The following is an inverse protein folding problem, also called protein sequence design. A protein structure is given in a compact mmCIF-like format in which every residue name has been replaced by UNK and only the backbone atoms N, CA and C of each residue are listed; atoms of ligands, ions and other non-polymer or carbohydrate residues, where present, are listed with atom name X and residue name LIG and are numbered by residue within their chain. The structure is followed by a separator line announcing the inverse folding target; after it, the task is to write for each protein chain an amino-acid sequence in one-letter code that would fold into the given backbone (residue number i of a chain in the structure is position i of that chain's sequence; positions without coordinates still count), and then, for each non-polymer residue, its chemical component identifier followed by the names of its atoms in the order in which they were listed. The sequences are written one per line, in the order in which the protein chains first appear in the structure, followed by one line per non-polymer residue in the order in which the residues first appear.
data_IF_022386087112
#
_entry.id   IF_022386087112
#
_cell.length_a   1.000
_cell.length_b   1.000
_cell.length_c   1.000
_cell.angle_alpha   90.00
_cell.angle_beta   90.00
_cell.angle_gamma   90.00
#
_symmetry.space_group_name_H-M   'P 1'
#
loop_
_entity.id
_entity.type
_entity.pdbx_description
1 polymer ?
#
# COMPACT_ATOMS: atom_id res chain seq x y z
N UNK A 1 9.26 -6.37 20.64
CA UNK A 1 8.59 -6.86 19.35
C UNK A 1 7.55 -6.69 18.36
N UNK A 2 6.67 -5.59 19.14
CA UNK A 2 5.74 -5.09 18.97
C UNK A 2 6.28 -3.55 17.64
N UNK A 3 6.69 -3.18 18.66
CA UNK A 3 7.42 -1.54 18.41
C UNK A 3 8.31 -1.94 17.22
N UNK A 4 9.28 -2.84 17.49
CA UNK A 4 9.71 -3.46 15.73
C UNK A 4 8.67 -3.34 14.94
N UNK A 5 7.74 -4.41 14.69
CA UNK A 5 7.04 -4.24 13.98
C UNK A 5 6.09 -3.36 13.21
N UNK A 6 5.75 -2.29 14.41
CA UNK A 6 5.13 -1.29 13.93
C UNK A 6 6.23 0.76 13.35
N UNK A 7 7.63 -0.12 13.69
CA UNK A 7 8.46 0.78 12.88
C UNK A 7 8.24 -0.11 11.84
N UNK A 8 8.72 -0.77 11.13
CA UNK A 8 8.36 -1.33 9.86
C UNK A 8 7.11 -0.83 9.44
N UNK A 9 6.14 -1.49 10.29
CA UNK A 9 4.61 -0.95 9.34
C UNK A 9 4.46 0.57 8.95
N UNK A 10 5.16 1.17 9.81
CA UNK A 10 4.90 2.82 9.56
C UNK A 10 5.94 3.03 8.25
N UNK A 11 6.91 2.43 8.47
CA UNK A 11 8.46 2.91 7.13
C UNK A 11 7.24 1.98 5.71
N UNK A 12 6.72 0.96 5.45
CA UNK A 12 6.06 -0.07 4.73
C UNK A 12 4.72 1.26 4.48
N UNK A 13 4.21 1.46 5.49
CA UNK A 13 2.82 2.20 4.56
C UNK A 13 3.38 3.98 3.63
N UNK A 14 4.61 4.14 4.31
CA UNK A 14 5.09 5.43 3.48
C UNK A 14 5.71 4.98 2.53
N UNK A 15 6.56 3.81 2.04
CA UNK A 15 7.05 3.10 1.15
C UNK A 15 5.50 3.12 0.22
N UNK A 16 4.84 2.40 0.14
CA UNK A 16 3.95 2.45 -0.59
C UNK A 16 3.13 3.76 -0.80
N UNK A 17 3.24 4.54 -0.29
CA UNK A 17 2.23 5.86 -0.31
C UNK A 17 3.80 7.03 -1.38
N UNK A 18 5.04 6.69 -1.17
CA UNK A 18 5.38 7.40 -1.96
C UNK A 18 5.66 6.69 -3.25
N UNK A 19 5.85 5.40 -3.65
CA UNK A 19 5.28 4.90 -4.64
C UNK A 19 4.39 4.79 -5.51
N UNK A 20 3.42 5.55 -4.89
CA UNK A 20 2.44 5.73 -5.94
C UNK A 20 2.37 7.07 -5.60
N UNK A 21 3.28 7.90 -5.45
CA UNK A 21 3.26 9.47 -5.43
C UNK A 21 4.19 9.51 -6.58
N UNK A 22 5.29 9.18 -6.64
CA UNK A 22 6.13 8.87 -7.78
C UNK A 22 5.68 8.61 -9.03
N UNK A 23 4.79 7.67 -8.83
CA UNK A 23 4.06 6.90 -10.50
C UNK A 23 3.22 8.23 -10.71
N UNK A 24 2.43 8.82 -9.80
CA UNK A 24 1.35 10.05 -10.32
C UNK A 24 2.34 11.20 -10.83
N UNK A 25 3.59 11.36 -10.54
CA UNK A 25 4.41 12.25 -10.73
C UNK A 25 4.99 12.08 -12.29
N UNK A 26 5.32 10.92 -12.32
CA UNK A 26 5.95 10.57 -13.90
C UNK A 26 4.98 10.20 -14.84
N UNK A 27 3.92 10.01 -14.25
CA UNK A 27 2.07 9.70 -14.96
C UNK A 27 1.90 11.32 -15.11
N UNK A 28 2.09 12.45 -15.26
CA UNK A 28 1.17 13.44 -15.41
C UNK A 28 0.18 13.83 -14.40
N UNK A 29 0.06 13.74 -13.28
CA UNK A 29 -0.83 13.45 -12.60
C UNK A 29 -1.78 12.20 -12.26
N UNK A 30 -2.01 11.40 -13.05
CA UNK A 30 -2.76 10.18 -13.25
C UNK A 30 -2.13 8.93 -12.23
N UNK A 31 -3.19 8.54 -11.21
CA UNK A 31 -3.24 7.98 -9.89
C UNK A 31 -3.21 6.09 -10.79
N UNK A 32 -2.95 5.28 -10.15
CA UNK A 32 -3.38 4.16 -10.62
C UNK A 32 -4.66 3.63 -10.10
N UNK A 33 -5.08 3.23 -11.82
CA UNK A 33 -6.64 2.85 -12.26
C UNK A 33 -7.60 2.28 -10.95
N UNK A 34 -6.62 1.57 -10.57
CA UNK A 34 -7.28 0.13 -9.58
C UNK A 34 -7.31 0.82 -8.21
N UNK A 35 -6.87 2.05 -7.75
CA UNK A 35 -7.36 2.26 -6.43
C UNK A 35 -8.43 3.18 -6.86
N UNK A 36 -9.17 2.69 -5.41
CA UNK A 36 -10.46 3.36 -5.12
C UNK A 36 -10.83 3.65 -4.22
N UNK A 37 -12.16 4.57 -3.92
CA UNK A 37 -12.48 5.44 -2.93
C UNK A 37 -12.84 4.50 -1.77
N UNK A 38 -13.26 3.54 -1.95
CA UNK A 38 -13.47 1.98 -0.85
C UNK A 38 -12.13 1.62 -0.70
N UNK A 39 -11.66 1.68 0.81
CA UNK A 39 -10.17 0.42 1.75
C UNK A 39 -10.08 -0.55 1.01
N UNK A 40 -8.80 -1.16 0.10
CA UNK A 40 -9.14 -1.99 -0.19
C UNK A 40 -7.86 -3.16 -0.07
N UNK A 41 -7.31 -4.21 0.12
CA UNK A 41 -6.17 -4.59 0.75
C UNK A 41 -5.39 -4.06 -0.55
N UNK A 42 -4.36 -4.43 -0.56
CA UNK A 42 -2.88 -4.22 -1.59
C UNK A 42 -2.51 -5.35 -2.07
N UNK A 43 -2.96 -6.01 -3.37
CA UNK A 43 -2.06 -7.24 -3.60
C UNK A 43 -0.71 -6.96 -3.55
N UNK A 44 -0.30 -8.45 -2.77
CA UNK A 44 1.40 -8.48 -2.82
C UNK A 44 2.19 -8.66 -4.36
N UNK A 45 3.09 -8.31 -4.37
CA UNK A 45 4.39 -8.86 -5.80
C UNK A 45 4.26 -10.16 -6.32
N UNK A 46 3.76 -10.35 -7.27
CA UNK A 46 3.60 -12.03 -7.60
C UNK A 46 2.00 -12.56 -7.39
N UNK A 47 1.45 -11.72 -6.22
CA UNK A 47 0.10 -12.60 -5.80
C UNK A 47 -1.20 -13.12 -7.18
N UNK A 48 -2.49 -13.81 -6.85
CA UNK A 48 -3.73 -13.57 -7.17
C UNK A 48 -4.17 -12.27 -6.90
N UNK A 49 -4.67 -11.52 -7.41
CA UNK A 49 -5.28 -9.75 -7.21
C UNK A 49 -6.64 -9.72 -7.09
N UNK A 50 -7.41 -11.29 -7.09
CA UNK A 50 -8.77 -11.35 -7.04
C UNK A 50 -9.13 -10.47 -6.10
N UNK A 51 -10.37 -9.60 -6.55
CA UNK A 51 -11.00 -8.65 -5.12
C UNK A 51 -9.75 -7.96 -4.19
N UNK A 52 -8.82 -7.74 -4.86
CA UNK A 52 -7.16 -6.88 -4.43
C UNK A 52 -7.09 -5.70 -5.12
N UNK A 53 -6.49 -4.46 -4.49
CA UNK A 53 -5.66 -3.74 -5.53
C UNK A 53 -4.45 -3.68 -6.15
N UNK A 54 -4.35 -4.07 -7.24
CA UNK A 54 -3.49 -4.50 -8.18
C UNK A 54 -2.47 -3.21 -8.38
N UNK A 55 -1.02 -3.32 -7.94
CA UNK A 55 -0.42 -2.18 -8.02
C UNK A 55 0.61 -3.18 -8.72
N UNK A 56 1.20 -3.67 -9.57
CA UNK A 56 2.28 -4.40 -10.20
C UNK A 56 3.20 -3.28 -10.84
N UNK A 57 1.61 -2.37 -11.09
CA UNK A 57 2.76 -1.24 -12.13
C UNK A 57 3.49 0.00 -11.14
N UNK A 58 3.70 -0.53 -9.98
CA UNK A 58 4.59 0.27 -9.22
C UNK A 58 5.92 -0.40 -9.11
N UNK A 59 5.81 -1.85 -9.21
CA UNK A 59 6.97 -2.68 -8.86
C UNK A 59 7.47 -2.69 -10.41
N UNK A 60 6.55 -2.75 -12.12
CA UNK A 60 7.43 -2.80 -12.88
C UNK A 60 8.42 -2.28 -13.33
N UNK A 61 9.80 -2.82 -13.69
CA UNK A 61 10.93 -2.72 -13.67
C UNK A 61 12.09 -2.04 -12.82
N UNK A 62 11.06 -2.40 -11.68
CA UNK A 62 11.79 -1.83 -10.20
C UNK A 62 11.53 -0.68 -9.94
N UNK A 63 10.61 0.55 -10.67
CA UNK A 63 11.32 1.62 -11.26
C UNK A 63 10.44 2.58 -9.88
N UNK A 64 9.67 2.15 -8.96
CA UNK A 64 9.07 3.11 -8.06
C UNK A 64 9.72 2.55 -6.81
N UNK A 65 9.54 0.94 -6.74
CA UNK A 65 9.38 0.20 -5.76
C UNK A 65 9.53 -1.74 -6.31
N UNK A 66 10.60 -2.02 -5.15
CA UNK A 66 11.32 -3.44 -6.23
C UNK A 66 10.23 -4.52 -5.52
N UNK A 67 9.33 -4.55 -4.84
CA UNK A 67 8.51 -5.41 -4.07
C UNK A 67 7.47 -4.54 -3.34
N UNK A 68 6.23 -5.45 -3.18
CA UNK A 68 4.82 -4.64 -2.53
C UNK A 68 5.99 -5.19 -0.81
N UNK A 69 5.79 -4.12 0.00
CA UNK A 69 6.45 -4.90 1.45
C UNK A 69 4.95 -5.39 1.92
N UNK A 70 5.11 -6.46 2.46
CA UNK A 70 4.53 -7.47 3.55
C UNK A 70 4.34 -6.79 4.38
N UNK A 71 3.06 -7.14 5.40
CA UNK A 71 3.17 -6.44 6.79
C UNK A 71 3.10 -8.11 7.68
N UNK A 72 4.30 -7.66 8.43
CA UNK A 72 4.26 -9.22 9.18
C UNK A 72 3.85 -10.25 9.86
N UNK A 73 1.83 -9.61 10.41
CA UNK A 73 0.96 -10.04 10.89
C UNK A 73 -0.14 -10.61 9.84
N UNK A 74 0.03 -10.16 8.58
CA UNK A 74 -1.04 -10.77 7.46
C UNK A 74 -1.62 -11.97 7.54
N UNK A 75 -2.85 -12.11 7.30
CA UNK A 75 -3.34 -13.40 6.68
C UNK A 75 -3.49 -13.94 5.44
N UNK A 76 -4.08 -12.67 4.70
CA UNK A 76 -4.16 -12.96 3.05
C UNK A 76 -3.19 -13.50 2.59
N UNK A 77 -3.08 -14.71 1.71
CA UNK A 77 -2.15 -15.47 1.26
C UNK A 77 -1.44 -14.74 -0.35
N UNK A 78 -2.26 -13.71 -0.51
CA UNK A 78 -2.32 -13.07 -1.72
C UNK A 78 -2.12 -11.31 -1.36
N UNK A 79 -2.63 -11.26 -0.48
CA UNK A 79 -2.51 -9.79 0.43
C UNK A 79 -1.17 -9.61 0.65
N UNK A 80 -1.08 -7.90 0.47
CA UNK A 80 0.02 -7.34 1.48
C UNK A 80 -0.14 -6.94 2.86
N UNK A 81 -1.48 -7.33 3.50
CA UNK A 81 -1.49 -6.72 4.75
C UNK A 81 -1.89 -4.85 5.06
N UNK A 82 -1.83 -4.25 3.81
CA UNK A 82 -1.98 -2.78 4.01
C UNK A 82 -3.09 -2.36 3.00
N UNK A 83 -4.26 -1.69 3.62
CA UNK A 83 -4.72 -0.98 3.17
C UNK A 83 -4.83 -0.08 1.75
N UNK A 84 -5.27 0.57 1.02
CA UNK A 84 -5.04 1.89 0.54
C UNK A 84 -6.31 1.85 -0.32
N UNK A 85 -6.78 3.62 -0.41
CA UNK A 85 -7.70 4.32 -0.92
C UNK A 85 -6.95 5.36 -1.75
N UNK A 86 -8.09 6.53 -2.23
CA UNK A 86 -8.24 7.27 -2.32
C UNK A 86 -9.65 8.32 -2.49
N UNK A 87 -9.43 9.54 -1.98
CA UNK A 87 -10.16 10.79 -1.85
C UNK A 87 -10.95 10.77 -2.99
N UNK A 88 -12.32 11.59 -2.69
CA UNK A 88 -12.70 12.54 -3.98
C UNK A 88 -11.59 13.34 -4.44
N UNK A 89 -10.91 14.20 -4.25
CA UNK A 89 -10.03 14.82 -4.58
C UNK A 89 -8.29 14.05 -4.68
N UNK A 90 -8.76 12.88 -5.08
CA UNK A 90 -7.67 12.29 -5.47
C UNK A 90 -6.41 12.03 -4.22
N UNK A 91 -6.44 12.43 -2.97
CA UNK A 91 -5.53 12.08 -1.91
C UNK A 91 -5.56 10.72 -1.09
N UNK A 92 -4.31 10.28 -1.16
CA UNK A 92 -4.66 8.92 -1.07
C UNK A 92 -3.52 8.49 0.16
N UNK A 93 -4.70 7.57 0.89
CA UNK A 93 -4.67 7.22 2.20
C UNK A 93 -3.84 5.66 2.15
N UNK A 94 -3.14 5.17 2.75
CA UNK A 94 -2.83 3.94 3.26
C UNK A 94 -2.40 3.65 4.78
N UNK A 95 -2.81 2.54 4.96
CA UNK A 95 -2.94 1.98 6.23
C UNK A 95 -2.43 0.41 6.51
N UNK A 96 -1.96 -0.27 8.06
CA UNK A 96 -1.90 -0.91 7.99
C UNK A 96 -3.40 -1.93 8.67
N UNK A 97 -3.51 -2.71 8.20
CA UNK A 97 -4.82 -3.55 8.69
C UNK A 97 -5.05 -3.86 9.86
N UNK A 98 -3.55 -4.68 10.47
CA UNK A 98 -3.55 -5.28 11.82
C UNK A 98 -3.09 -4.29 13.14
N UNK A 99 -4.16 -3.67 13.77
CA UNK A 99 -3.39 -2.98 14.95
C UNK A 99 -2.43 -4.32 15.87
N UNK A 100 -1.59 -3.63 16.15
CA UNK A 100 -0.54 -4.27 17.14
C UNK A 100 -0.27 -2.92 18.42
N UNK A 101 -0.78 -3.90 19.41
CA UNK A 101 -0.57 -2.92 20.71
C UNK A 101 -1.19 -1.64 21.14
N UNK A 102 -2.06 -1.76 20.53
CA UNK A 102 -3.21 0.05 20.21
C UNK A 102 -2.67 0.63 19.33
N UNK A 103 -1.74 0.84 18.40
CA UNK A 103 -1.18 1.27 17.37
C UNK A 103 -2.06 1.49 16.35
N UNK A 104 -2.63 2.28 15.81
CA UNK A 104 -3.16 2.60 14.26
C UNK A 104 -2.43 3.43 13.83
N UNK A 105 -1.54 2.42 12.42
CA UNK A 105 -0.83 3.11 11.25
C UNK A 105 -0.87 3.62 10.21
N UNK A 106 -1.38 5.05 9.74
CA UNK A 106 -2.19 5.28 8.52
C UNK A 106 -1.06 7.11 8.09
N UNK A 107 -0.83 7.31 6.58
CA UNK A 107 -0.38 8.10 6.13
C UNK A 107 -1.73 8.44 5.37
N UNK A 108 -1.58 10.08 5.05
CA UNK A 108 -2.36 10.34 3.97
C UNK A 108 -1.66 11.33 2.99
N UNK A 109 -1.60 11.88 1.75
CA UNK A 109 -0.54 12.85 0.96
C UNK A 109 -1.84 13.38 0.25
#
# INVERSE_FOLDING_TARGET
MGDTRNAQRRADVNTILNAVYQYTIDNNGTLPTTITTTATEVCKTGGTCTSLIDLSVLTASEKYIVSMPEEPQKTNANGAGYMIKKSANGRITVDAQFEEQGATISVTR
#
